data_IF_014321429140
#
_entry.id   IF_014321429140
#
_cell.length_a   1.000
_cell.length_b   1.000
_cell.length_c   1.000
_cell.angle_alpha   90.00
_cell.angle_beta   90.00
_cell.angle_gamma   90.00
#
_symmetry.space_group_name_H-M   'P 1'
#
loop_
_entity.id
_entity.type
_entity.pdbx_description
1 polymer ?
#
# COMPACT_ATOMS: atom_id res chain seq x y z
N UNK A 1 12.14 -7.80 14.11
CA UNK A 1 12.87 -8.95 13.59
C UNK A 1 12.33 -9.59 12.50
N UNK A 2 13.89 -9.76 11.72
CA UNK A 2 13.62 -9.64 10.52
C UNK A 2 13.36 -11.48 9.64
N UNK A 3 12.85 -11.38 8.79
CA UNK A 3 12.34 -12.56 7.61
C UNK A 3 13.82 -12.84 7.53
N UNK A 4 14.54 -13.87 8.40
CA UNK A 4 16.09 -14.03 8.58
C UNK A 4 15.64 -15.37 6.86
N UNK A 5 14.58 -16.25 7.04
CA UNK A 5 14.59 -17.20 5.82
C UNK A 5 15.04 -16.74 4.77
N UNK A 6 14.31 -15.71 4.49
CA UNK A 6 14.42 -14.86 2.97
C UNK A 6 15.91 -14.60 2.97
N UNK A 7 16.35 -13.63 4.03
CA UNK A 7 17.65 -12.86 3.45
C UNK A 7 18.67 -14.24 3.88
N UNK A 8 18.58 -15.45 4.27
CA UNK A 8 19.93 -16.17 4.20
C UNK A 8 19.65 -16.96 2.65
N UNK A 9 18.81 -17.11 2.33
CA UNK A 9 18.32 -17.86 0.94
C UNK A 9 18.86 -16.81 -0.21
N UNK A 10 18.84 -15.80 -0.15
CA UNK A 10 18.37 -14.60 -1.07
C UNK A 10 20.02 -14.36 -1.01
N UNK A 11 20.59 -14.23 -0.29
CA UNK A 11 22.19 -13.99 -0.02
C UNK A 11 22.86 -15.13 -0.32
N UNK A 12 22.43 -16.74 0.10
CA UNK A 12 23.27 -17.61 -0.77
C UNK A 12 22.96 -18.22 -2.23
N UNK A 13 21.85 -17.39 -2.90
CA UNK A 13 22.02 -18.17 -4.04
C UNK A 13 21.53 -16.85 -5.58
N UNK A 14 21.30 -15.52 -4.95
CA UNK A 14 21.35 -14.67 -5.39
C UNK A 14 22.71 -14.06 -7.15
N UNK A 15 23.75 -14.67 -6.32
CA UNK A 15 24.72 -14.45 -7.17
C UNK A 15 24.99 -15.29 -8.46
N UNK A 16 24.48 -16.68 -7.96
CA UNK A 16 24.07 -17.76 -9.13
C UNK A 16 22.99 -17.42 -10.17
N UNK A 17 21.62 -16.82 -9.25
CA UNK A 17 20.95 -16.08 -10.09
C UNK A 17 20.87 -15.62 -11.20
N UNK A 18 21.74 -14.42 -11.25
CA UNK A 18 22.48 -13.94 -11.60
C UNK A 18 23.42 -14.23 -12.69
N UNK A 19 24.42 -15.16 -12.53
CA UNK A 19 24.90 -15.76 -13.62
C UNK A 19 24.38 -17.15 -14.63
N UNK A 20 23.15 -17.55 -14.50
CA UNK A 20 22.14 -18.69 -14.83
C UNK A 20 22.03 -18.07 -16.45
N UNK A 21 22.63 -18.33 -17.48
CA UNK A 21 22.64 -18.34 -18.75
C UNK A 21 21.33 -18.51 -19.04
N UNK A 22 21.04 -17.62 -20.46
CA UNK A 22 19.26 -17.56 -20.81
C UNK A 22 19.09 -19.21 -21.44
N UNK A 23 17.88 -19.56 -21.05
CA UNK A 23 16.88 -20.31 -21.51
C UNK A 23 16.41 -19.89 -22.89
N UNK A 24 16.83 -20.21 -23.84
CA UNK A 24 15.52 -20.02 -24.96
C UNK A 24 14.31 -20.57 -24.72
N UNK A 25 14.12 -21.30 -23.73
CA UNK A 25 12.25 -21.62 -23.75
C UNK A 25 12.09 -21.49 -22.40
N UNK A 26 12.87 -20.58 -21.89
CA UNK A 26 12.16 -20.21 -20.11
C UNK A 26 12.05 -19.15 -20.00
N UNK A 27 11.46 -18.84 -18.88
CA UNK A 27 10.29 -17.29 -18.75
C UNK A 27 11.28 -16.32 -19.29
N UNK A 28 10.37 -15.27 -19.64
CA UNK A 28 10.41 -13.75 -20.07
C UNK A 28 11.67 -13.31 -18.96
N UNK A 29 10.88 -13.48 -17.90
CA UNK A 29 12.03 -12.47 -16.56
C UNK A 29 13.16 -13.43 -15.97
N UNK A 30 14.10 -14.17 -17.18
CA UNK A 30 15.30 -14.74 -16.53
C UNK A 30 16.27 -13.23 -16.49
N UNK A 31 17.15 -13.53 -15.59
CA UNK A 31 17.59 -12.57 -14.96
C UNK A 31 18.76 -11.98 -16.29
N UNK A 32 19.50 -12.77 -17.01
CA UNK A 32 20.20 -12.80 -17.75
C UNK A 32 19.30 -11.55 -19.08
N UNK A 33 18.49 -12.28 -19.39
CA UNK A 33 17.47 -11.48 -20.56
C UNK A 33 16.74 -10.01 -19.78
N UNK A 34 16.49 -10.07 -18.67
CA UNK A 34 16.42 -8.37 -17.81
C UNK A 34 17.29 -7.92 -18.16
N UNK A 35 18.80 -8.31 -17.65
CA UNK A 35 19.81 -7.34 -17.79
C UNK A 35 20.04 -6.89 -19.60
N UNK A 36 19.80 -8.03 -20.63
CA UNK A 36 19.88 -7.19 -21.75
C UNK A 36 18.83 -6.40 -22.10
N UNK A 37 17.87 -6.78 -21.85
CA UNK A 37 16.59 -5.99 -21.66
C UNK A 37 16.59 -4.50 -21.34
N UNK A 38 16.93 -4.34 -20.24
CA UNK A 38 17.73 -3.20 -19.91
C UNK A 38 18.51 -1.89 -20.53
N UNK A 39 19.77 -2.88 -21.10
CA UNK A 39 20.78 -2.13 -21.76
C UNK A 39 19.95 -1.77 -23.19
N UNK A 40 18.46 -2.36 -23.67
CA UNK A 40 18.56 -1.95 -24.65
C UNK A 40 17.37 -0.92 -24.90
N UNK A 41 16.53 -1.06 -23.89
CA UNK A 41 15.33 -0.56 -23.38
C UNK A 41 15.04 0.87 -22.50
N UNK A 42 15.54 0.19 -21.35
CA UNK A 42 15.40 1.06 -19.76
C UNK A 42 15.84 0.24 -18.72
N UNK A 43 15.90 1.17 -18.10
CA UNK A 43 17.05 0.89 -16.29
C UNK A 43 15.55 0.07 -15.49
N UNK A 44 14.49 0.54 -15.55
CA UNK A 44 13.29 0.26 -15.26
C UNK A 44 13.08 -1.11 -15.24
N UNK A 45 13.10 -2.13 -16.25
CA UNK A 45 13.44 -3.48 -16.57
C UNK A 45 14.02 -4.33 -15.29
N UNK A 46 15.47 -3.51 -15.02
CA UNK A 46 15.93 -4.14 -13.95
C UNK A 46 14.82 -4.58 -12.30
N UNK A 47 14.03 -3.90 -12.40
CA UNK A 47 12.76 -3.92 -11.40
C UNK A 47 12.59 -5.60 -11.28
N UNK A 48 12.56 -6.07 -12.52
CA UNK A 48 12.18 -7.79 -12.82
C UNK A 48 13.60 -8.26 -12.19
N UNK A 49 14.74 -8.19 -12.15
CA UNK A 49 15.91 -9.00 -12.16
C UNK A 49 15.67 -10.15 -11.09
N UNK A 50 14.80 -10.30 -9.91
CA UNK A 50 14.80 -11.26 -9.19
C UNK A 50 13.12 -12.38 -9.23
N UNK A 51 12.29 -12.52 -10.29
CA UNK A 51 11.09 -12.38 -10.43
C UNK A 51 11.32 -14.14 -10.12
N UNK A 52 12.20 -15.14 -11.14
CA UNK A 52 12.62 -15.88 -11.31
C UNK A 52 13.19 -16.75 -9.93
N UNK A 53 13.48 -15.88 -8.80
CA UNK A 53 14.43 -16.25 -7.87
C UNK A 53 13.39 -16.61 -6.97
N UNK A 54 12.59 -17.57 -6.74
CA UNK A 54 11.99 -17.96 -6.18
C UNK A 54 12.56 -18.37 -4.37
N UNK A 55 12.16 -16.98 -3.50
CA UNK A 55 12.43 -16.99 -2.23
C UNK A 55 11.77 -17.73 -0.90
N UNK A 56 11.92 -18.37 -0.29
CA UNK A 56 11.07 -18.30 1.01
C UNK A 56 11.10 -17.66 2.14
N UNK A 57 9.48 -17.51 2.25
CA UNK A 57 9.47 -16.56 3.82
C UNK A 57 8.95 -16.74 4.66
N UNK A 58 8.91 -16.35 5.53
CA UNK A 58 7.74 -17.18 6.35
C UNK A 58 6.57 -17.73 6.12
N UNK A 59 5.78 -18.25 6.87
CA UNK A 59 4.36 -18.40 6.53
C UNK A 59 3.18 -17.50 7.14
N UNK A 60 1.69 -17.07 6.33
CA UNK A 60 1.14 -16.35 6.29
C UNK A 60 0.97 -16.07 7.78
N UNK A 61 0.56 -16.10 8.92
CA UNK A 61 0.44 -16.43 10.38
C UNK A 61 1.58 -15.53 10.66
N UNK A 62 2.63 -16.49 10.69
CA UNK A 62 4.20 -15.57 11.47
C UNK A 62 4.05 -14.36 10.43
N UNK A 63 4.01 -13.93 9.41
CA UNK A 63 3.80 -12.61 8.93
C UNK A 63 3.33 -11.69 9.12
N UNK A 64 2.26 -12.51 9.44
CA UNK A 64 1.04 -11.15 10.13
C UNK A 64 1.33 -10.87 11.55
N UNK A 65 1.54 -11.88 12.01
CA UNK A 65 1.52 -11.44 13.41
C UNK A 65 3.54 -10.43 14.06
N UNK A 66 4.24 -10.91 12.43
CA UNK A 66 5.48 -10.06 12.42
C UNK A 66 5.05 -8.63 12.27
N UNK A 67 4.21 -8.61 11.25
CA UNK A 67 3.48 -7.29 10.98
C UNK A 67 3.22 -6.49 11.98
N UNK A 68 2.07 -7.20 12.64
CA UNK A 68 1.52 -6.38 13.73
C UNK A 68 2.07 -6.23 14.64
N UNK A 69 3.79 -6.69 14.93
CA UNK A 69 4.18 -5.96 16.26
C UNK A 69 5.22 -4.83 15.54
N UNK A 70 5.56 -4.89 14.39
CA UNK A 70 6.27 -3.54 13.51
C UNK A 70 5.49 -2.34 13.12
N UNK A 71 4.32 -2.91 13.26
CA UNK A 71 2.68 -2.12 13.36
C UNK A 71 2.75 -1.10 11.96
N UNK A 72 3.68 -0.98 11.20
CA UNK A 72 3.65 -0.86 9.23
C UNK A 72 4.59 -1.87 8.60
N UNK A 73 3.68 -1.97 7.46
CA UNK A 73 4.67 -2.30 6.08
C UNK A 73 6.46 -1.93 5.96
N UNK A 74 6.68 -0.25 6.07
CA UNK A 74 8.08 0.42 6.46
C UNK A 74 8.89 -0.51 7.03
N UNK A 75 8.30 -0.37 8.48
CA UNK A 75 8.84 -0.46 9.58
C UNK A 75 9.15 -2.57 9.62
N UNK A 76 8.25 -2.96 9.14
CA UNK A 76 8.75 -4.31 8.93
C UNK A 76 9.60 -5.16 7.62
N UNK A 77 9.98 -3.82 6.34
CA UNK A 77 10.74 -4.38 5.36
C UNK A 77 11.80 -4.15 5.37
N UNK A 78 12.16 -2.71 6.35
CA UNK A 78 13.52 -1.62 6.64
C UNK A 78 14.61 -3.01 6.79
N UNK A 79 14.24 -3.50 7.45
CA UNK A 79 15.21 -4.43 8.40
C UNK A 79 15.63 -5.32 7.13
N UNK A 80 14.57 -6.03 6.41
CA UNK A 80 14.92 -7.03 5.18
C UNK A 80 15.59 -6.59 3.96
N UNK A 81 15.13 -5.00 3.83
CA UNK A 81 15.44 -4.12 2.41
C UNK A 81 17.18 -3.64 3.19
N UNK A 82 17.63 -3.07 4.48
CA UNK A 82 19.04 -3.04 4.64
C UNK A 82 19.53 -4.46 4.62
N UNK A 83 19.45 -5.67 5.16
CA UNK A 83 20.54 -6.59 5.48
C UNK A 83 20.48 -7.12 3.49
N UNK A 84 19.58 -6.65 2.78
CA UNK A 84 19.96 -7.18 1.23
C UNK A 84 20.84 -6.28 0.43
N UNK A 85 20.66 -4.53 1.43
CA UNK A 85 21.42 -3.44 0.61
C UNK A 85 23.44 -4.03 0.87
N UNK A 86 23.30 -4.71 2.68
CA UNK A 86 24.87 -4.76 2.56
C UNK A 86 25.28 -5.83 1.64
N UNK A 87 24.32 -6.69 1.12
CA UNK A 87 24.75 -7.73 0.28
C UNK A 87 25.00 -7.72 -1.18
N UNK A 88 24.02 -6.11 -1.99
CA UNK A 88 23.94 -5.89 -3.06
C UNK A 88 24.42 -4.57 -3.49
N UNK A 89 25.03 -3.90 -2.47
CA UNK A 89 25.51 -2.20 -2.72
C UNK A 89 26.91 -2.26 -1.73
N UNK A 90 27.38 -1.18 -2.08
CA UNK A 90 29.03 -1.16 -2.02
C UNK A 90 28.27 -0.12 -0.06
N UNK A 91 29.38 0.04 0.58
CA UNK A 91 29.32 0.71 1.67
C UNK A 91 28.39 2.19 2.05
N UNK A 92 28.82 2.72 1.31
CA UNK A 92 28.03 4.20 0.31
C UNK A 92 26.43 4.01 -0.28
N UNK A 93 26.19 2.77 -0.30
CA UNK A 93 25.22 2.31 -0.90
C UNK A 93 24.67 3.57 -2.03
N UNK A 94 25.76 3.80 -2.82
CA UNK A 94 25.63 4.38 -4.04
C UNK A 94 25.56 3.67 -5.21
N UNK A 95 26.57 2.15 -5.17
CA UNK A 95 26.72 1.89 -6.68
C UNK A 95 26.18 0.47 -6.03
N UNK A 96 26.77 -0.80 -6.69
CA UNK A 96 26.74 -2.14 -6.60
C UNK A 96 27.75 -2.48 -5.99
N UNK A 97 27.84 -3.52 -5.01
CA UNK A 97 28.92 -4.30 -5.14
C UNK A 97 30.09 -5.31 -6.41
N UNK A 98 31.00 -5.19 -6.27
CA UNK A 98 31.83 -5.12 -7.37
C UNK A 98 31.57 -7.07 -7.73
N UNK A 99 31.11 -7.83 -6.74
CA UNK A 99 31.17 -9.09 -7.07
C UNK A 99 29.20 -9.61 -8.18
N UNK A 100 28.63 -8.41 -7.83
CA UNK A 100 27.28 -8.48 -8.28
C UNK A 100 27.54 -7.75 -9.52
N UNK A 101 28.10 -6.82 -9.83
CA UNK A 101 29.01 -6.62 -11.06
C UNK A 101 29.00 -7.43 -12.25
N UNK A 102 30.15 -8.13 -11.44
CA UNK A 102 30.54 -9.45 -12.47
C UNK A 102 29.54 -10.34 -12.45
N UNK A 103 28.75 -10.74 -11.90
CA UNK A 103 27.27 -11.31 -11.73
C UNK A 103 26.61 -10.96 -13.06
N UNK A 104 26.41 -9.89 -12.91
CA UNK A 104 25.07 -8.85 -14.34
C UNK A 104 26.58 -8.89 -15.24
N UNK A 105 27.55 -9.04 -15.67
CA UNK A 105 28.55 -8.85 -16.70
C UNK A 105 29.18 -7.48 -16.75
N UNK A 106 30.60 -7.47 -16.93
CA UNK A 106 31.05 -5.64 -16.59
C UNK A 106 30.03 -5.55 -17.73
N UNK A 107 30.52 -5.53 -19.41
CA UNK A 107 30.35 -5.61 -20.28
C UNK A 107 28.82 -4.61 -20.04
N UNK A 108 27.75 -5.58 -20.12
CA UNK A 108 26.57 -5.04 -19.36
C UNK A 108 26.55 -3.89 -18.16
N UNK A 109 27.08 -3.66 -17.20
CA UNK A 109 27.30 -3.24 -16.17
C UNK A 109 27.97 -1.35 -16.70
N UNK A 110 28.62 -1.53 -17.54
CA UNK A 110 29.56 -0.71 -18.22
C UNK A 110 28.20 0.36 -19.15
N UNK A 111 27.54 -0.58 -19.79
CA UNK A 111 26.40 -0.01 -20.94
C UNK A 111 25.42 0.67 -19.80
N UNK A 112 25.29 0.19 -19.26
CA UNK A 112 24.02 0.81 -18.09
C UNK A 112 24.33 1.77 -17.60
N UNK A 113 25.60 1.67 -16.81
CA UNK A 113 25.91 2.52 -16.06
C UNK A 113 26.85 3.74 -17.26
N UNK A 114 26.65 3.64 -18.03
CA UNK A 114 27.43 4.11 -19.36
C UNK A 114 28.71 5.04 -19.21
N UNK A 115 29.33 4.54 -18.38
CA UNK A 115 30.41 4.12 -18.08
C UNK A 115 31.82 3.02 -19.63
N UNK A 116 32.79 2.83 -18.46
CA UNK A 116 33.85 1.89 -19.48
C UNK A 116 34.66 1.42 -18.42
N UNK A 117 34.81 0.18 -19.34
CA UNK A 117 35.95 -1.21 -18.34
C UNK A 117 37.63 -0.77 -18.49
N UNK A 118 37.93 -0.37 -17.02
CA UNK A 118 39.78 -0.11 -17.58
C UNK A 118 40.37 -1.14 -16.13
N UNK A 119 41.37 -2.12 -15.99
CA UNK A 119 41.64 -3.21 -15.46
C UNK A 119 40.59 -4.37 -14.94
N UNK A 120 39.73 -4.21 -15.55
CA UNK A 120 38.76 -5.16 -15.09
C UNK A 120 37.64 -4.51 -13.79
N UNK A 121 37.39 -3.64 -13.88
CA UNK A 121 36.35 -2.29 -13.18
C UNK A 121 35.61 -1.81 -14.50
N UNK A 122 34.54 -1.24 -13.58
CA UNK A 122 33.90 -0.38 -15.01
C UNK A 122 33.97 0.97 -13.98
N UNK A 123 34.18 2.09 -14.32
CA UNK A 123 34.52 3.05 -14.18
C UNK A 123 34.04 4.25 -15.42
N UNK A 124 33.99 5.64 -15.12
CA UNK A 124 33.36 6.51 -16.06
C UNK A 124 34.05 7.43 -16.82
N UNK A 125 33.65 7.23 -17.74
CA UNK A 125 34.06 8.12 -18.91
C UNK A 125 34.68 9.19 -18.90
N UNK A 126 35.50 10.28 -18.87
CA UNK A 126 36.56 11.71 -18.63
C UNK A 126 35.32 12.16 -18.91
N UNK A 127 35.06 13.16 -18.19
CA UNK A 127 34.38 14.34 -18.42
C UNK A 127 32.70 14.01 -18.03
N UNK A 128 32.55 12.71 -17.69
CA UNK A 128 31.24 12.45 -17.73
C UNK A 128 30.75 11.89 -16.30
N UNK A 129 31.75 11.90 -15.16
CA UNK A 129 31.69 11.46 -14.39
C UNK A 129 30.72 11.91 -13.02
N UNK A 130 29.96 12.49 -13.24
CA UNK A 130 28.48 13.10 -12.40
C UNK A 130 27.09 12.01 -13.21
N UNK A 131 27.36 12.30 -14.32
CA UNK A 131 26.17 10.88 -15.39
C UNK A 131 26.30 9.81 -14.71
N UNK A 132 27.69 9.41 -14.90
CA UNK A 132 28.17 7.70 -14.58
C UNK A 132 27.58 7.80 -13.07
N UNK A 133 27.71 8.35 -12.02
CA UNK A 133 27.44 8.27 -10.21
C UNK A 133 26.06 8.24 -10.60
N UNK A 134 25.12 9.73 -10.77
CA UNK A 134 23.89 9.21 -11.17
C UNK A 134 23.25 7.67 -11.54
N UNK A 135 23.90 7.22 -12.54
CA UNK A 135 23.47 6.17 -13.34
C UNK A 135 24.02 5.03 -12.38
N UNK A 136 24.76 4.97 -11.59
CA UNK A 136 25.41 3.85 -10.44
C UNK A 136 24.29 3.83 -9.62
N UNK A 137 24.18 4.90 -9.03
CA UNK A 137 22.48 5.20 -7.66
C UNK A 137 21.66 4.99 -8.34
N UNK A 138 20.97 5.24 -9.51
CA UNK A 138 19.87 4.62 -10.14
C UNK A 138 19.77 3.71 -10.12
N UNK A 139 20.71 2.49 -10.85
CA UNK A 139 21.30 1.16 -11.08
C UNK A 139 20.59 0.59 -9.47
N UNK A 140 21.50 0.99 -8.62
CA UNK A 140 21.10 0.16 -7.14
C UNK A 140 20.22 0.78 -6.61
N UNK A 141 19.94 1.82 -7.02
CA UNK A 141 18.00 1.65 -6.71
C UNK A 141 17.19 0.49 -6.78
N UNK A 142 17.09 0.35 -8.19
CA UNK A 142 15.71 -0.43 -9.18
C UNK A 142 16.38 -1.89 -8.95
N UNK A 143 17.73 -1.80 -8.63
CA UNK A 143 18.18 -3.23 -8.40
C UNK A 143 17.31 -3.83 -6.89
N UNK A 144 18.23 -2.80 -5.99
CA UNK A 144 17.43 -2.99 -4.68
C UNK A 144 15.49 -3.13 -4.64
N UNK A 145 14.90 -2.14 -4.96
CA UNK A 145 13.45 -2.14 -5.29
C UNK A 145 12.96 -3.27 -5.66
N UNK A 146 13.95 -4.34 -6.82
CA UNK A 146 13.29 -5.62 -6.96
C UNK A 146 13.52 -6.47 -6.11
N UNK A 147 13.86 -6.30 -4.74
CA UNK A 147 14.08 -7.26 -3.59
C UNK A 147 12.56 -6.85 -2.96
N UNK A 148 11.49 -6.05 -2.77
CA UNK A 148 10.56 -5.59 -2.77
C UNK A 148 9.52 -6.49 -3.76
N UNK A 149 9.78 -6.33 -4.83
CA UNK A 149 9.17 -6.90 -5.83
C UNK A 149 9.38 -8.86 -5.52
N UNK A 150 10.68 -9.20 -5.43
CA UNK A 150 10.81 -10.54 -4.81
C UNK A 150 9.83 -11.19 -4.16
N UNK A 151 10.14 -10.22 -2.67
CA UNK A 151 9.38 -10.46 -1.52
C UNK A 151 8.00 -10.79 -1.78
N UNK A 152 7.22 -9.77 -2.28
CA UNK A 152 5.84 -9.72 -2.76
C UNK A 152 5.32 -10.96 -3.68
N UNK A 153 6.01 -11.08 -4.28
CA UNK A 153 5.72 -12.11 -5.47
C UNK A 153 5.97 -13.70 -4.73
N UNK A 154 6.91 -13.79 -3.85
CA UNK A 154 6.95 -14.96 -2.57
C UNK A 154 5.65 -15.01 -2.01
N UNK A 155 5.49 -13.61 -1.03
CA UNK A 155 4.29 -13.57 -0.13
C UNK A 155 3.28 -13.77 -1.15
N UNK A 156 3.00 -13.84 -2.29
CA UNK A 156 1.47 -14.25 -3.43
C UNK A 156 1.55 -15.65 -2.76
N UNK A 157 2.22 -15.89 -2.95
CA UNK A 157 2.70 -17.77 -2.77
C UNK A 157 1.35 -18.20 -1.18
N UNK A 158 1.55 -17.38 -0.73
CA UNK A 158 0.89 -17.63 0.58
C UNK A 158 -0.10 -16.86 0.81
N UNK A 159 -0.62 -16.15 0.07
CA UNK A 159 -2.14 -15.54 0.53
C UNK A 159 -2.69 -16.26 1.60
N UNK A 160 -3.11 -17.31 0.42
CA UNK A 160 -4.13 -18.81 1.80
C UNK A 160 -2.87 -19.40 2.49
N UNK A 161 -3.59 -19.49 3.70
CA UNK A 161 -2.99 -20.52 4.82
C UNK A 161 -3.37 -21.90 4.43
N UNK A 162 -2.55 -22.65 4.84
CA UNK A 162 -2.80 -23.86 4.09
C UNK A 162 -4.14 -24.86 5.28
N UNK A 163 -4.95 -24.35 6.06
CA UNK A 163 -6.22 -24.39 6.39
C UNK A 163 -6.87 -24.13 5.58
N UNK A 164 -7.24 -22.92 5.19
CA UNK A 164 -8.25 -21.84 3.79
C UNK A 164 -7.46 -22.13 2.71
N UNK A 165 -6.64 -23.35 2.44
CA UNK A 165 -6.76 -24.04 0.95
C UNK A 165 -7.19 -25.21 1.07
N UNK A 166 -7.16 -25.82 2.22
CA UNK A 166 -7.92 -27.10 2.51
C UNK A 166 -9.48 -26.57 2.47
N UNK A 167 -9.81 -25.73 2.95
CA UNK A 167 -11.18 -25.24 3.04
C UNK A 167 -11.92 -24.80 1.69
N UNK A 168 -10.69 -24.11 0.81
CA UNK A 168 -11.44 -23.64 -0.59
C UNK A 168 -11.54 -25.48 -1.27
N UNK A 169 -10.76 -26.47 -1.11
CA UNK A 169 -11.16 -27.97 -1.57
C UNK A 169 -11.98 -28.37 -1.37
N UNK A 170 -12.79 -28.00 0.28
CA UNK A 170 -13.84 -28.61 0.51
C UNK A 170 -15.16 -28.00 0.19
N UNK A 171 -15.18 -26.55 0.22
CA UNK A 171 -16.53 -25.62 -0.42
C UNK A 171 -16.57 -26.31 -2.02
N UNK A 172 -15.12 -26.52 -2.65
CA UNK A 172 -15.71 -27.23 -4.24
C UNK A 172 -16.03 -28.68 -4.26
N UNK A 173 -15.50 -29.20 -3.20
CA UNK A 173 -16.09 -30.55 -3.17
C UNK A 173 -17.75 -30.50 -2.46
N UNK A 174 -18.16 -29.81 -1.57
CA UNK A 174 -19.20 -29.32 -1.20
C UNK A 174 -20.20 -28.87 -3.14
N UNK A 175 -20.06 -28.29 -3.94
CA UNK A 175 -20.44 -28.19 -4.96
C UNK A 175 -20.88 -28.56 -6.05
N UNK A 176 -19.75 -29.61 -5.89
CA UNK A 176 -20.33 -30.88 -6.77
C UNK A 176 -20.81 -31.87 -6.49
N UNK A 177 -20.84 -32.04 -5.11
CA UNK A 177 -22.09 -32.71 -4.22
C UNK A 177 -23.70 -32.12 -4.00
N UNK A 178 -23.41 -30.51 -4.33
CA UNK A 178 -24.82 -29.90 -4.61
C UNK A 178 -25.24 -29.99 -6.14
N UNK A 179 -24.23 -30.27 -7.49
CA UNK A 179 -24.90 -30.35 -8.41
C UNK A 179 -25.41 -31.94 -8.78
N UNK A 180 -24.71 -32.92 -7.89
CA UNK A 180 -25.19 -34.10 -7.88
C UNK A 180 -26.98 -34.36 -7.44
N UNK A 181 -27.21 -33.87 -6.46
CA UNK A 181 -28.51 -33.60 -5.69
C UNK A 181 -29.30 -32.49 -6.73
N UNK A 182 -28.45 -31.66 -7.05
CA UNK A 182 -29.63 -31.10 -8.00
C UNK A 182 -29.98 -31.88 -9.37
N UNK A 183 -29.02 -32.90 -9.92
CA UNK A 183 -29.75 -33.43 -10.67
C UNK A 183 -31.02 -34.66 -10.00
N UNK A 184 -30.34 -35.26 -8.88
CA UNK A 184 -31.68 -36.22 -8.33
C UNK A 184 -32.68 -35.18 -8.03
N UNK A 185 -32.82 -33.83 -8.17
CA UNK A 185 -34.17 -33.04 -7.49
C UNK A 185 -34.96 -32.69 -8.56
N UNK A 186 -34.10 -32.51 -10.13
CA UNK A 186 -34.69 -32.16 -11.23
C UNK A 186 -36.11 -32.28 -11.35
N UNK A 187 -36.93 -33.51 -10.90
CA UNK A 187 -38.15 -34.20 -11.13
C UNK A 187 -39.22 -33.31 -10.35
N UNK A 188 -38.87 -33.09 -9.09
CA UNK A 188 -39.43 -32.33 -7.78
C UNK A 188 -39.32 -31.13 -7.63
N UNK A 189 -38.98 -30.11 -8.49
CA UNK A 189 -38.96 -29.04 -8.37
C UNK A 189 -40.24 -27.85 -9.33
N UNK A 190 -41.26 -27.91 -9.01
CA UNK A 190 -42.39 -26.82 -9.44
C UNK A 190 -41.90 -25.76 -10.44
N UNK A 191 -42.11 -25.49 -11.70
CA UNK A 191 -41.60 -24.67 -12.88
C UNK A 191 -41.94 -23.41 -12.13
N UNK A 192 -42.43 -22.54 -10.95
CA UNK A 192 -43.47 -21.56 -11.22
C UNK A 192 -43.04 -21.00 -9.80
N UNK A 193 -42.77 -21.81 -8.76
CA UNK A 193 -41.91 -21.11 -7.21
C UNK A 193 -40.99 -20.89 -7.05
N UNK A 194 -40.31 -19.84 -7.21
CA UNK A 194 -39.30 -18.79 -6.75
C UNK A 194 -39.47 -19.51 -4.35
N UNK A 195 -38.83 -20.68 -4.23
CA UNK A 195 -38.80 -21.11 -2.85
C UNK A 195 -38.19 -19.90 -2.44
N UNK A 196 -38.53 -19.43 -2.16
CA UNK A 196 -37.80 -18.47 -0.68
C UNK A 196 -37.05 -19.44 0.20
N UNK A 197 -35.52 -19.02 -0.15
CA UNK A 197 -34.75 -19.86 0.44
C UNK A 197 -35.11 -19.57 2.02
N UNK A 198 -35.33 -20.35 3.38
CA UNK A 198 -34.96 -19.60 4.16
C UNK A 198 -33.82 -19.28 4.69
N UNK A 199 -33.84 -17.87 4.97
CA UNK A 199 -32.61 -17.46 5.21
C UNK A 199 -32.02 -17.93 6.79
N UNK A 200 -31.43 -18.59 6.36
CA UNK A 200 -30.22 -19.44 7.35
C UNK A 200 -29.21 -18.56 7.84
N UNK A 201 -29.52 -18.02 8.68
CA UNK A 201 -28.05 -16.94 9.53
C UNK A 201 -26.99 -18.04 9.80
N UNK A 202 -26.43 -18.37 8.38
CA UNK A 202 -25.17 -19.17 8.54
C UNK A 202 -24.23 -18.30 8.49
N UNK A 203 -23.18 -18.32 9.28
CA UNK A 203 -22.10 -17.33 8.95
C UNK A 203 -20.97 -17.98 10.13
N UNK A 204 -19.73 -18.21 9.47
CA UNK A 204 -18.26 -18.43 9.98
C UNK A 204 -17.54 -17.41 10.52
N UNK A 205 -17.49 -17.89 12.25
CA UNK A 205 -16.31 -16.88 12.83
C UNK A 205 -14.95 -17.18 12.81
N UNK A 206 -14.55 -18.88 12.32
CA UNK A 206 -12.96 -19.16 11.87
C UNK A 206 -13.46 -19.93 10.74
N UNK A 207 -11.98 -20.88 10.29
CA UNK A 207 -11.55 -21.70 9.13
C UNK A 207 -11.87 -22.96 10.07
N UNK A 208 -11.90 -23.57 11.05
CA UNK A 208 -12.32 -24.70 11.43
C UNK A 208 -13.78 -25.03 11.73
N UNK A 209 -14.31 -23.63 12.31
CA UNK A 209 -16.08 -23.56 11.86
C UNK A 209 -16.76 -24.23 10.30
N UNK A 210 -15.89 -23.09 9.74
CA UNK A 210 -16.44 -23.49 8.26
C UNK A 210 -16.23 -25.31 7.79
N UNK A 211 -14.62 -25.84 7.76
CA UNK A 211 -14.51 -26.83 7.60
C UNK A 211 -15.17 -27.96 8.34
N UNK A 212 -16.00 -27.56 9.43
CA UNK A 212 -16.49 -28.71 9.85
C UNK A 212 -18.39 -28.44 9.82
N UNK A 213 -18.85 -27.32 9.25
CA UNK A 213 -19.67 -27.10 8.68
C UNK A 213 -20.43 -27.68 7.09
N UNK A 214 -18.93 -27.36 6.56
CA UNK A 214 -18.78 -27.80 5.05
C UNK A 214 -18.83 -29.86 4.82
N UNK A 215 -17.79 -30.20 5.65
CA UNK A 215 -18.17 -31.22 6.06
C UNK A 215 -19.23 -32.16 6.20
N UNK A 216 -20.24 -31.30 7.28
CA UNK A 216 -21.15 -32.07 7.93
C UNK A 216 -22.42 -31.39 6.51
N UNK A 217 -22.27 -30.72 5.73
CA UNK A 217 -23.29 -30.92 4.63
C UNK A 217 -22.86 -31.65 3.55
N UNK A 218 -21.27 -31.88 3.61
CA UNK A 218 -20.96 -32.84 2.46
C UNK A 218 -21.55 -34.51 2.89
N UNK A 219 -21.66 -34.55 3.77
CA UNK A 219 -21.92 -36.41 4.46
C UNK A 219 -23.10 -36.12 4.31
N UNK A 220 -24.36 -35.18 4.62
CA UNK A 220 -25.59 -35.33 4.84
C UNK A 220 -26.12 -35.39 3.76
N UNK A 221 -25.51 -34.52 1.96
CA UNK A 221 -25.94 -34.65 1.05
C UNK A 221 -25.74 -36.48 0.30
N UNK A 222 -24.70 -37.02 0.78
CA UNK A 222 -24.40 -38.39 0.28
C UNK A 222 -25.29 -39.32 0.93
N UNK A 223 -25.84 -38.71 2.30
CA UNK A 223 -26.48 -39.54 3.29
C UNK A 223 -28.06 -39.96 2.54
N UNK A 224 -28.30 -38.68 2.37
CA UNK A 224 -29.69 -38.59 1.48
C UNK A 224 -29.92 -38.94 0.24
N UNK A 225 -28.85 -39.12 -0.69
CA UNK A 225 -28.79 -39.68 -1.81
C UNK A 225 -28.10 -41.35 -2.00
N UNK A 226 -27.80 -41.66 -1.22
CA UNK A 226 -27.56 -43.10 -1.13
C UNK A 226 -28.94 -43.83 -0.36
N UNK A 227 -29.67 -43.02 0.01
CA UNK A 227 -31.06 -43.86 0.53
C UNK A 227 -32.10 -43.44 -0.62
N UNK A 228 -32.07 -44.49 -1.08
CA UNK A 228 -33.33 -44.45 -2.53
C UNK A 228 -34.87 -44.07 -2.21
N UNK A 229 -34.81 -44.32 -0.61
CA UNK A 229 -36.57 -44.11 -0.23
C UNK A 229 -37.00 -42.23 0.70
N UNK A 230 -35.26 -41.70 0.28
CA UNK A 230 -35.58 -40.06 0.93
C UNK A 230 -36.83 -39.32 0.14
N UNK A 231 -37.75 -39.00 1.13
CA UNK A 231 -38.80 -38.02 0.72
C UNK A 231 -38.22 -36.35 -0.19
N UNK A 232 -38.76 -36.45 -1.38
CA UNK A 232 -38.49 -35.09 -2.26
C UNK A 232 -38.34 -33.81 -1.14
N UNK A 233 -39.09 -34.08 -0.34
CA UNK A 233 -38.90 -32.72 1.10
C UNK A 233 -37.59 -32.53 2.05
N UNK A 234 -37.32 -33.99 1.98
CA UNK A 234 -35.59 -34.15 3.11
C UNK A 234 -34.99 -33.69 1.56
N UNK A 235 -34.90 -33.94 0.34
CA UNK A 235 -34.05 -34.10 -0.60
C UNK A 235 -33.74 -32.67 -0.73
N UNK A 236 -34.67 -31.43 -1.06
CA UNK A 236 -35.15 -29.74 -1.53
C UNK A 236 -34.60 -29.41 -0.28
N UNK A 237 -34.43 -29.84 0.99
CA UNK A 237 -33.91 -29.07 2.66
C UNK A 237 -32.60 -29.53 2.40
N UNK A 238 -31.91 -30.58 2.01
CA UNK A 238 -30.78 -30.59 2.02
C UNK A 238 -29.96 -29.95 1.02
N UNK A 239 -30.88 -29.70 -0.31
CA UNK A 239 -30.25 -29.30 -1.43
C UNK A 239 -30.40 -27.45 -0.95
N UNK A 240 -31.37 -26.58 -0.10
CA UNK A 240 -31.43 -25.30 0.21
C UNK A 240 -30.21 -24.80 0.94
N UNK A 241 -30.07 -25.76 2.32
CA UNK A 241 -29.02 -25.73 3.17
C UNK A 241 -27.71 -26.15 3.12
N UNK A 242 -27.45 -27.19 1.69
CA UNK A 242 -26.22 -26.73 1.52
C UNK A 242 -25.67 -25.81 0.46
N UNK A 243 -26.99 -25.19 -0.40
CA UNK A 243 -26.56 -24.31 -1.40
C UNK A 243 -26.29 -22.65 -0.39
N UNK A 244 -26.87 -22.85 0.57
CA UNK A 244 -26.81 -21.06 1.13
C UNK A 244 -25.28 -21.42 2.55
N UNK A 245 -24.75 -22.44 2.56
CA UNK A 245 -23.80 -22.64 3.58
C UNK A 245 -22.25 -22.55 2.28
N UNK A 246 -22.21 -22.98 1.07
CA UNK A 246 -21.57 -22.74 0.07
C UNK A 246 -21.24 -21.31 -0.19
N UNK A 247 -22.42 -20.65 -0.31
CA UNK A 247 -22.63 -19.19 -0.56
C UNK A 247 -21.82 -18.42 0.51
N UNK A 248 -21.86 -18.72 1.74
CA UNK A 248 -21.42 -17.77 2.74
C UNK A 248 -19.89 -18.61 2.83
N UNK A 249 -19.46 -19.96 2.61
CA UNK A 249 -18.53 -20.40 3.08
C UNK A 249 -17.34 -19.35 1.63
N UNK A 250 -18.28 -19.72 0.32
CA UNK A 250 -17.45 -19.01 -0.07
C UNK A 250 -17.17 -17.25 0.01
N UNK A 251 -17.87 -16.59 0.35
CA UNK A 251 -17.99 -14.95 0.94
C UNK A 251 -17.42 -15.25 1.79
N UNK A 252 -16.71 -16.02 2.92
CA UNK A 252 -15.78 -15.94 3.77
C UNK A 252 -14.78 -16.02 3.37
N UNK A 253 -14.00 -16.97 2.53
CA UNK A 253 -12.51 -17.06 2.04
C UNK A 253 -12.68 -16.16 1.26
N UNK A 254 -13.43 -15.77 0.39
CA UNK A 254 -12.89 -14.51 -0.90
C UNK A 254 -13.18 -13.17 0.51
N UNK A 255 -13.58 -12.76 1.77
CA UNK A 255 -13.41 -11.77 2.72
C UNK A 255 -11.90 -12.08 2.97
N UNK A 256 -11.58 -13.23 3.50
CA UNK A 256 -10.39 -13.62 4.07
C UNK A 256 -9.30 -12.78 3.20
N UNK A 257 -9.57 -13.75 1.90
CA UNK A 257 -8.50 -13.21 0.87
C UNK A 257 -8.45 -11.25 0.64
N UNK A 258 -9.51 -10.65 0.70
CA UNK A 258 -9.89 -9.45 0.39
C UNK A 258 -8.77 -9.12 1.61
N UNK A 259 -9.24 -8.98 2.39
CA UNK A 259 -8.32 -8.46 3.80
C UNK A 259 -7.11 -8.60 4.04
N UNK A 260 -6.78 -9.67 3.40
CA UNK A 260 -4.78 -9.85 3.17
C UNK A 260 -4.37 -9.21 1.90
N UNK A 261 -5.48 -9.00 0.75
CA UNK A 261 -5.35 -8.26 -0.32
C UNK A 261 -5.04 -6.43 -0.15
N UNK A 262 -5.83 -5.99 0.71
CA UNK A 262 -5.79 -5.00 0.95
C UNK A 262 -5.06 -4.29 2.40
N UNK A 263 -4.25 -5.65 2.87
CA UNK A 263 -3.96 -5.39 4.66
C UNK A 263 -2.79 -5.27 4.78
N UNK A 264 -2.18 -6.18 3.40
CA UNK A 264 -0.54 -6.71 3.13
C UNK A 264 -0.22 -6.87 1.90
N UNK A 265 -0.67 -6.98 0.80
CA UNK A 265 -0.20 -6.74 -0.33
C UNK A 265 -0.70 -5.32 -1.17
N UNK A 266 -1.55 -4.24 -0.66
CA UNK A 266 -1.79 -3.31 -1.10
C UNK A 266 -0.32 -2.11 0.03
N UNK A 267 -0.21 -2.27 0.83
CA UNK A 267 1.08 -1.75 0.97
C UNK A 267 2.29 -1.85 1.13
N UNK A 268 2.57 -3.70 0.57
CA UNK A 268 3.53 -3.72 -0.06
C UNK A 268 3.77 -3.09 -1.20
N UNK A 269 3.00 -3.28 -2.06
CA UNK A 269 3.06 -3.04 -3.63
C UNK A 269 3.39 -1.68 -3.27
N UNK A 270 2.98 -0.87 -2.73
CA UNK A 270 2.86 0.97 -2.18
C UNK A 270 4.49 0.82 -1.98
N UNK A 271 4.79 0.36 -1.20
CA UNK A 271 6.18 0.18 -1.03
C UNK A 271 7.02 -0.25 -1.61
N UNK A 272 6.69 -0.77 -2.82
CA UNK A 272 7.85 -1.10 -4.04
C UNK A 272 7.71 -0.20 -5.50
N UNK A 273 6.90 0.60 -5.28
CA UNK A 273 6.28 1.20 -6.14
C UNK A 273 7.12 2.67 -5.69
N UNK A 274 7.31 3.37 -4.12
CA UNK A 274 7.54 4.66 -3.73
C UNK A 274 8.69 4.22 -3.58
N UNK A 275 9.28 3.10 -3.64
CA UNK A 275 10.71 2.99 -2.69
C UNK A 275 11.18 3.69 -2.87
N UNK A 276 12.72 4.32 -2.17
CA UNK A 276 13.47 5.37 -2.54
C UNK A 276 14.48 4.71 -1.30
N UNK A 277 15.98 4.47 -1.82
CA UNK A 277 16.84 4.34 -1.07
C UNK A 277 17.03 5.04 0.26
N UNK A 278 17.26 6.32 0.66
CA UNK A 278 16.65 6.98 1.67
C UNK A 278 15.62 6.63 3.03
N UNK A 279 14.72 5.37 2.48
CA UNK A 279 14.15 4.96 3.35
C UNK A 279 15.02 3.70 4.52
N UNK A 280 15.79 3.22 3.95
CA UNK A 280 17.01 2.85 4.54
C UNK A 280 17.66 3.78 5.47
N UNK A 281 17.99 5.26 5.73
CA UNK A 281 18.60 5.60 6.22
C UNK A 281 18.05 5.13 7.55
N UNK A 282 18.76 5.63 9.04
CA UNK A 282 17.60 4.75 10.23
C UNK A 282 16.45 6.13 10.09
N UNK A 283 15.51 5.32 10.62
CA UNK A 283 14.20 6.68 10.62
C UNK A 283 14.61 7.70 11.52
N UNK A 284 14.40 8.70 10.72
CA UNK A 284 14.64 9.87 11.52
C UNK A 284 14.02 9.68 13.11
N UNK A 285 14.43 10.19 14.12
CA UNK A 285 14.14 10.11 15.70
C UNK A 285 12.70 10.30 15.73
N UNK A 286 11.97 9.50 15.78
CA UNK A 286 10.47 9.45 15.80
C UNK A 286 9.96 10.40 17.14
N UNK A 287 9.00 11.63 16.32
CA UNK A 287 8.83 12.36 17.22
C UNK A 287 8.30 12.32 18.76
N UNK A 288 7.98 12.72 19.64
CA UNK A 288 8.19 12.74 20.81
C UNK A 288 6.94 12.58 21.44
N UNK A 289 5.96 11.35 21.79
CA UNK A 289 4.44 11.29 22.48
C UNK A 289 4.36 12.86 22.58
N UNK A 290 4.83 13.35 22.61
CA UNK A 290 4.49 15.31 23.48
C UNK A 290 4.67 15.96 22.35
N UNK A 291 5.20 15.93 21.19
CA UNK A 291 5.22 16.64 19.65
C UNK A 291 4.37 15.84 18.76
N UNK A 292 4.06 14.47 19.08
CA UNK A 292 3.25 13.84 18.38
C UNK A 292 1.69 14.39 18.91
N UNK A 293 1.00 14.56 20.02
CA UNK A 293 -0.17 15.44 20.89
C UNK A 293 -0.32 16.94 19.79
N UNK A 294 0.96 17.20 20.31
CA UNK A 294 0.68 18.97 20.06
C UNK A 294 0.52 19.23 18.11
N UNK A 295 1.04 18.67 17.80
CA UNK A 295 1.04 18.09 16.00
C UNK A 295 -0.63 18.06 15.80
N UNK A 296 -1.07 16.84 16.22
CA UNK A 296 -2.77 16.48 16.41
C UNK A 296 -3.52 17.39 17.20
N UNK A 297 -2.96 17.77 17.82
CA UNK A 297 -3.88 19.78 18.52
C UNK A 297 -3.81 20.38 17.59
N UNK A 298 -2.42 21.21 17.07
CA UNK A 298 -2.66 21.80 16.35
C UNK A 298 -3.39 21.91 15.40
N UNK A 299 -3.48 20.86 14.30
CA UNK A 299 -4.57 20.19 13.23
C UNK A 299 -5.64 20.26 13.92
N UNK A 300 -6.10 19.76 14.93
CA UNK A 300 -7.42 19.71 15.05
C UNK A 300 -8.31 21.39 15.66
N UNK A 301 -7.10 22.56 16.36
CA UNK A 301 -7.21 23.75 16.44
C UNK A 301 -8.06 24.82 15.40
N UNK A 302 -6.81 23.88 14.08
CA UNK A 302 -7.28 24.79 12.31
C UNK A 302 -8.57 24.29 11.94
N UNK A 303 -8.75 22.88 12.49
CA UNK A 303 -10.15 22.27 12.32
C UNK A 303 -11.39 23.17 12.88
N UNK A 304 -11.33 23.44 14.39
CA UNK A 304 -12.05 24.14 15.17
C UNK A 304 -12.09 25.64 14.44
N UNK A 305 -11.35 26.36 14.31
CA UNK A 305 -11.19 27.47 12.97
C UNK A 305 -11.93 27.42 11.78
N UNK A 306 -11.91 26.45 10.74
CA UNK A 306 -12.75 26.23 9.71
C UNK A 306 -14.18 25.87 10.23
N UNK A 307 -14.47 25.49 11.33
CA UNK A 307 -15.81 25.00 11.50
C UNK A 307 -16.52 25.94 11.88
N UNK A 308 -15.57 27.70 12.75
CA UNK A 308 -16.23 28.81 12.94
C UNK A 308 -16.65 29.50 11.98
N UNK A 309 -15.42 29.22 11.00
CA UNK A 309 -15.84 30.15 9.35
C UNK A 309 -16.84 29.70 8.88
N UNK A 310 -17.23 28.50 8.74
CA UNK A 310 -18.75 28.05 8.25
C UNK A 310 -20.09 28.27 8.61
N UNK A 311 -19.31 28.12 10.04
CA UNK A 311 -20.74 28.96 10.91
C UNK A 311 -20.96 30.24 10.52
N UNK A 312 -19.97 31.06 11.04
CA UNK A 312 -19.97 32.34 10.09
C UNK A 312 -20.66 32.78 8.84
N UNK A 313 -20.20 31.99 7.76
CA UNK A 313 -20.88 31.95 6.37
C UNK A 313 -21.97 31.40 6.61
N UNK A 314 -22.69 30.33 7.45
CA UNK A 314 -23.72 30.26 7.31
C UNK A 314 -24.99 30.81 8.16
N UNK A 315 -24.17 31.96 8.94
CA UNK A 315 -25.19 32.61 9.86
C UNK A 315 -25.45 33.89 8.48
N UNK A 316 -24.28 34.39 8.06
CA UNK A 316 -24.17 35.68 7.11
C UNK A 316 -25.33 35.29 5.44
N UNK A 317 -25.23 33.82 5.38
CA UNK A 317 -26.16 33.52 4.14
C UNK A 317 -27.86 33.25 5.01
N UNK A 318 -28.20 33.31 6.47
CA UNK A 318 -29.24 33.33 6.51
C UNK A 318 -29.63 35.01 6.46
N UNK A 319 -28.72 35.62 7.24
CA UNK A 319 -28.74 37.24 7.15
C UNK A 319 -28.87 38.19 5.95
N UNK A 320 -28.66 37.23 4.79
CA UNK A 320 -28.61 37.70 3.29
C UNK A 320 -29.63 37.45 2.68
N UNK A 321 -30.08 35.87 3.08
CA UNK A 321 -31.40 35.33 2.51
C UNK A 321 -32.48 35.08 3.75
N UNK A 322 -33.84 34.96 3.32
CA UNK A 322 -34.85 34.57 4.38
C UNK A 322 -34.67 33.42 5.20
N UNK A 323 -35.04 33.86 6.66
CA UNK A 323 -34.36 32.64 7.40
C UNK A 323 -35.41 31.52 7.02
N UNK A 324 -36.23 31.27 6.10
CA UNK A 324 -36.95 29.79 5.14
C UNK A 324 -35.67 29.48 4.20
N UNK A 325 -34.83 29.94 4.01
CA UNK A 325 -33.86 29.62 2.48
C UNK A 325 -33.33 28.38 3.02
N UNK A 326 -32.59 27.26 2.19
CA UNK A 326 -32.36 26.23 2.76
C UNK A 326 -30.97 26.76 2.61
N UNK A 327 -29.97 25.97 3.51
CA UNK A 327 -28.44 26.14 3.75
C UNK A 327 -28.29 25.96 2.09
N UNK A 328 -26.94 26.15 1.72
CA UNK A 328 -26.55 25.73 0.72
C UNK A 328 -25.77 24.15 0.56
N UNK A 329 -26.03 23.21 -0.05
CA UNK A 329 -25.72 21.98 -0.13
C UNK A 329 -24.02 22.02 0.33
N UNK A 330 -23.59 22.64 -0.12
CA UNK A 330 -21.74 22.41 0.13
C UNK A 330 -21.58 22.58 1.58
N UNK A 331 -22.36 23.87 2.14
CA UNK A 331 -22.00 24.25 3.39
C UNK A 331 -22.16 23.17 4.88
N UNK A 332 -23.48 22.51 4.34
CA UNK A 332 -23.96 21.28 5.08
C UNK A 332 -23.22 20.36 5.20
N UNK A 333 -22.95 20.05 4.32
CA UNK A 333 -21.40 18.57 3.63
C UNK A 333 -21.14 18.97 4.75
N UNK A 334 -20.19 20.52 4.29
CA UNK A 334 -18.46 20.25 4.66
C UNK A 334 -18.63 20.75 6.51
N UNK A 335 -19.54 21.25 6.66
CA UNK A 335 -19.66 21.11 8.28
C UNK A 335 -19.73 19.84 8.70
N UNK A 336 -20.75 19.21 8.12
CA UNK A 336 -20.69 17.25 8.65
C UNK A 336 -19.56 16.92 9.09
N UNK A 337 -18.68 16.98 7.71
CA UNK A 337 -17.74 16.54 7.64
C UNK A 337 -16.12 16.80 8.56
N UNK A 338 -16.10 18.19 8.98
CA UNK A 338 -15.38 19.10 9.52
C UNK A 338 -15.83 18.31 11.14
N UNK A 339 -17.02 18.12 11.67
CA UNK A 339 -17.64 17.57 12.62
C UNK A 339 -17.13 16.68 12.78
N UNK A 340 -16.95 15.58 12.06
CA UNK A 340 -16.60 14.16 12.28
C UNK A 340 -15.28 13.87 12.28
N UNK A 341 -14.27 14.61 11.12
CA UNK A 341 -12.94 15.05 11.54
C UNK A 341 -12.42 15.54 13.02
N UNK A 342 -13.23 16.20 13.39
CA UNK A 342 -12.88 17.22 14.74
C UNK A 342 -12.78 15.66 15.56
N UNK A 343 -14.27 15.28 16.08
CA UNK A 343 -14.25 13.97 16.89
C UNK A 343 -13.11 13.17 16.76
N UNK A 344 -13.18 12.76 15.47
CA UNK A 344 -12.24 11.30 15.30
C UNK A 344 -10.44 11.83 15.65
N UNK A 345 -9.90 13.38 15.36
CA UNK A 345 -9.16 14.17 15.98
C UNK A 345 -8.70 14.07 17.20
N UNK A 346 -10.01 14.14 18.30
CA UNK A 346 -10.26 14.50 19.58
C UNK A 346 -9.84 13.19 20.15
N UNK A 347 -10.36 11.86 19.65
CA UNK A 347 -10.37 10.55 20.09
C UNK A 347 -8.99 10.47 19.72
N UNK A 348 -8.04 10.54 19.08
CA UNK A 348 -7.09 10.39 19.37
C UNK A 348 -6.32 10.94 20.53
N UNK A 349 -6.58 12.17 20.49
CA UNK A 349 -5.90 13.08 21.85
C UNK A 349 -6.18 12.83 22.70
N UNK A 350 -7.10 11.85 23.61
CA UNK A 350 -7.72 11.41 24.27
C UNK A 350 -6.82 9.85 25.06
N UNK A 351 -6.54 9.47 23.74
CA UNK A 351 -5.51 8.09 23.71
C UNK A 351 -4.83 7.95 25.06
N UNK A 352 -3.78 9.34 25.75
CA UNK A 352 -3.11 9.27 26.71
C UNK A 352 -3.59 8.98 27.97
N UNK A 353 -5.05 9.35 28.05
CA UNK A 353 -5.71 9.36 28.89
C UNK A 353 -6.91 8.07 29.27
N UNK A 354 -7.09 7.73 27.96
CA UNK A 354 -8.16 6.48 28.12
C UNK A 354 -7.02 5.11 28.28
N UNK A 355 -5.51 4.96 27.72
CA UNK A 355 -5.23 4.08 27.92
C UNK A 355 -3.29 4.59 28.69
N UNK A 356 -3.64 4.75 30.18
CA UNK A 356 -2.40 5.24 30.88
C UNK A 356 -1.09 3.61 31.12
N UNK A 357 -1.86 2.43 31.06
CA UNK A 357 -1.19 1.85 30.69
C UNK A 357 -0.22 1.36 29.76
N UNK A 358 -0.27 1.66 28.61
CA UNK A 358 0.44 1.48 27.02
C UNK A 358 1.66 2.05 27.64
N UNK A 359 3.07 1.65 27.16
CA UNK A 359 4.18 2.78 26.54
C UNK A 359 4.30 4.13 26.10
N UNK A 360 5.25 5.24 26.37
CA UNK A 360 4.66 6.34 25.58
C UNK A 360 4.64 5.91 23.73
N UNK A 361 5.71 5.28 23.48
CA UNK A 361 5.61 4.53 21.87
C UNK A 361 4.26 4.02 21.76
N UNK A 362 3.76 2.90 22.56
CA UNK A 362 2.15 2.54 22.16
C UNK A 362 1.19 3.26 22.19
N UNK A 363 1.34 4.50 22.81
CA UNK A 363 0.18 5.75 22.73
C UNK A 363 0.72 6.20 21.36
N UNK A 364 1.61 6.50 21.19
CA UNK A 364 2.36 7.57 20.01
C UNK A 364 1.59 6.72 18.74
N UNK A 365 1.48 5.55 18.53
CA UNK A 365 1.58 4.60 17.72
C UNK A 365 -0.15 4.97 17.46
N UNK A 366 -0.45 3.97 18.35
CA UNK A 366 -2.01 4.40 18.54
C UNK A 366 -2.63 6.12 18.12
N UNK A 367 -2.17 6.61 18.49
CA UNK A 367 -2.15 8.24 17.82
C UNK A 367 -2.24 8.49 16.92
N UNK A 368 -1.04 8.02 16.23
CA UNK A 368 -0.34 8.12 15.04
C UNK A 368 -1.90 7.68 13.86
N UNK A 369 -2.24 6.20 13.99
CA UNK A 369 -3.05 5.36 13.58
C UNK A 369 -4.38 5.97 13.49
N UNK A 370 -5.08 6.74 15.09
CA UNK A 370 -6.45 7.09 14.58
C UNK A 370 -6.81 8.47 13.90
N UNK A 371 -4.94 9.61 14.04
CA UNK A 371 -4.87 10.59 13.55
C UNK A 371 -5.16 10.22 11.58
N UNK A 372 -4.48 9.50 10.93
CA UNK A 372 -4.52 8.94 9.88
C UNK A 372 -5.66 8.06 9.40
N UNK A 373 -6.23 7.33 10.05
CA UNK A 373 -7.38 6.91 9.82
C UNK A 373 -8.74 7.89 9.77
N UNK A 374 -8.21 9.69 10.52
CA UNK A 374 -9.38 10.38 10.44
C UNK A 374 -8.98 11.32 9.05
N UNK A 375 -8.15 12.10 9.01
CA UNK A 375 -7.43 12.03 7.85
C UNK A 375 -7.94 12.07 6.13
N UNK A 376 -7.77 10.24 6.48
CA UNK A 376 -8.31 9.10 5.16
C UNK A 376 -9.55 9.74 4.91
N UNK A 377 -10.49 9.49 6.07
CA UNK A 377 -11.68 9.18 6.29
C UNK A 377 -12.20 10.79 5.74
N UNK A 378 -11.51 11.49 6.06
CA UNK A 378 -12.03 12.87 5.88
C UNK A 378 -11.93 13.72 4.12
N UNK A 379 -10.49 13.17 3.83
CA UNK A 379 -10.22 12.95 2.18
C UNK A 379 -11.03 12.37 1.22
N UNK A 380 -11.36 10.91 1.54
CA UNK A 380 -12.19 10.22 1.05
C UNK A 380 -13.49 10.93 1.34
N UNK A 381 -14.63 11.34 1.99
CA UNK A 381 -15.27 12.15 2.01
C UNK A 381 -15.45 13.27 1.03
N UNK A 382 -14.37 14.38 1.09
CA UNK A 382 -14.31 15.50 0.43
C UNK A 382 -14.41 14.90 -0.58
N UNK A 383 -13.77 14.45 -1.44
CA UNK A 383 -13.49 13.52 -3.09
C UNK A 383 -14.89 12.86 -3.39
N UNK A 384 -15.97 12.41 -2.26
CA UNK A 384 -16.68 11.78 -2.68
C UNK A 384 -18.12 12.41 -3.27
N UNK A 385 -18.46 14.08 -2.16
CA UNK A 385 -19.09 14.51 -1.93
C UNK A 385 -18.90 16.54 -2.14
N UNK A 386 -17.93 16.70 -2.01
CA UNK A 386 -17.77 18.07 -2.11
C UNK A 386 -16.55 18.75 -3.87
N UNK A 387 -15.41 17.68 -4.04
CA UNK A 387 -14.67 17.77 -5.19
C UNK A 387 -15.26 17.27 -6.55
N UNK A 388 -16.71 17.05 -6.71
CA UNK A 388 -17.74 16.96 -7.84
C UNK A 388 -17.00 17.58 -9.16
N UNK A 389 -15.65 17.97 -9.63
CA UNK A 389 -15.70 18.20 -10.66
C UNK A 389 -15.18 17.05 -11.57
N UNK A 390 -16.71 16.79 -12.63
CA UNK A 390 -16.44 15.97 -13.38
C UNK A 390 -15.42 16.58 -14.46
N UNK A 391 -14.61 15.79 -15.31
CA UNK A 391 -13.62 16.21 -15.65
C UNK A 391 -14.91 16.95 -17.05
N UNK A 392 -13.77 18.42 -17.12
CA UNK A 392 -14.66 18.67 -18.28
C UNK A 392 -14.87 18.18 -19.53
N UNK A 393 -16.40 17.99 -19.49
CA UNK A 393 -16.85 17.37 -20.68
C UNK A 393 -15.91 18.04 -22.27
N UNK A 394 -15.89 17.02 -22.81
CA UNK A 394 -15.20 18.02 -24.20
C UNK A 394 -16.53 18.28 -24.73
N UNK A 395 -17.14 19.37 -24.88
CA UNK A 395 -17.81 19.84 -25.57
C UNK A 395 -17.56 21.13 -26.70
N UNK A 396 -16.88 20.14 -27.46
CA UNK A 396 -16.79 20.84 -29.11
C UNK A 396 -15.91 19.78 -29.50
N UNK A 397 -16.86 19.46 -31.07
CA UNK A 397 -15.99 18.63 -31.93
C UNK A 397 -15.14 19.55 -31.89
N UNK A 398 -13.86 18.58 -32.40
CA UNK A 398 -12.16 19.01 -32.90
C UNK A 398 -11.99 19.77 -33.71
N UNK A 399 -13.15 20.21 -35.10
CA UNK A 399 -13.39 20.91 -36.04
C UNK A 399 -13.77 22.44 -35.44
N UNK A 400 -14.54 22.53 -34.52
CA UNK A 400 -15.14 23.63 -33.91
C UNK A 400 -13.88 24.32 -33.32
N UNK A 401 -13.25 23.72 -32.97
CA UNK A 401 -11.67 24.08 -32.15
C UNK A 401 -11.29 24.52 -33.10
N UNK A 402 -10.84 24.07 -33.74
CA UNK A 402 -9.43 24.62 -34.84
C UNK A 402 -10.62 25.49 -35.73
N UNK A 403 -11.65 25.68 -36.09
CA UNK A 403 -11.95 26.94 -36.69
C UNK A 403 -12.27 28.29 -35.25
N UNK A 404 -12.37 27.76 -34.46
CA UNK A 404 -12.17 29.08 -33.05
C UNK A 404 -10.76 29.79 -33.35
N UNK A 405 -9.98 28.97 -33.18
CA UNK A 405 -8.42 28.97 -33.09
C UNK A 405 -7.94 30.24 -34.10
N UNK A 406 -8.70 29.67 -35.13
CA UNK A 406 -8.80 30.39 -36.44
C UNK A 406 -8.93 31.86 -36.61
N UNK A 407 -10.56 31.95 -35.82
CA UNK A 407 -11.29 33.22 -36.01
C UNK A 407 -10.82 33.49 -34.70
N UNK A 408 -10.89 33.83 -33.26
CA UNK A 408 -10.50 34.34 -32.05
C UNK A 408 -9.06 34.01 -31.30
N UNK A 409 -8.42 32.93 -32.03
CA UNK A 409 -7.04 33.07 -31.45
C UNK A 409 -6.81 31.77 -30.51
N UNK A 410 -8.09 31.50 -29.84
CA UNK A 410 -8.00 30.64 -28.34
C UNK A 410 -8.77 29.17 -28.87
N UNK A 411 -8.43 27.98 -28.29
CA UNK A 411 -9.01 26.81 -29.00
C UNK A 411 -9.90 26.20 -27.99
N UNK A 412 -9.91 26.87 -26.56
CA UNK A 412 -11.17 26.59 -25.73
C UNK A 412 -11.91 28.11 -25.37
N UNK A 413 -12.89 27.77 -25.05
CA UNK A 413 -14.27 28.40 -24.42
C UNK A 413 -13.86 29.22 -23.29
N UNK A 414 -14.14 30.22 -22.76
CA UNK A 414 -13.33 31.14 -21.43
C UNK A 414 -14.55 30.24 -20.08
N UNK A 415 -15.44 29.40 -20.39
CA UNK A 415 -16.18 28.52 -19.55
C UNK A 415 -14.99 27.37 -19.48
N UNK A 416 -14.72 26.71 -20.56
CA UNK A 416 -13.59 25.22 -20.65
C UNK A 416 -12.49 25.81 -19.48
N UNK A 417 -11.78 27.02 -20.28
CA UNK A 417 -10.43 28.05 -19.66
C UNK A 417 -10.96 27.93 -17.72
N UNK A 418 -12.44 28.44 -17.84
CA UNK A 418 -12.31 28.17 -16.31
C UNK A 418 -12.99 27.07 -15.37
N UNK A 419 -13.21 26.30 -16.02
CA UNK A 419 -13.46 24.70 -15.39
C UNK A 419 -12.16 24.33 -15.17
N UNK A 420 -11.37 24.00 -16.27
CA UNK A 420 -9.78 23.43 -16.56
C UNK A 420 -9.20 24.26 -15.21
N UNK A 421 -9.00 25.49 -14.70
CA UNK A 421 -8.44 26.87 -14.16
C UNK A 421 -8.96 25.75 -12.68
N UNK A 422 -10.21 25.39 -12.76
CA UNK A 422 -11.03 25.03 -10.94
C UNK A 422 -10.50 23.82 -10.75
N UNK A 423 -10.59 23.09 -11.92
CA UNK A 423 -9.81 21.28 -11.59
C UNK A 423 -8.18 21.39 -11.07
N UNK A 424 -7.64 22.02 -11.49
CA UNK A 424 -6.30 22.38 -11.37
C UNK A 424 -6.00 22.95 -10.06
N UNK A 425 -6.59 23.87 -9.66
CA UNK A 425 -7.08 24.39 -8.23
C UNK A 425 -7.35 23.39 -7.24
N UNK A 426 -8.43 22.81 -7.60
CA UNK A 426 -9.02 21.57 -6.81
C UNK A 426 -8.01 20.18 -6.40
N UNK A 427 -7.65 20.06 -7.66
CA UNK A 427 -6.51 18.91 -7.66
C UNK A 427 -5.40 19.52 -7.12
N UNK A 428 -5.07 20.18 -6.75
CA UNK A 428 -3.66 21.09 -6.20
C UNK A 428 -3.78 20.75 -4.70
N UNK A 429 -5.20 21.32 -4.19
CA UNK A 429 -5.60 20.88 -3.20
C UNK A 429 -5.16 19.65 -2.31
N UNK A 430 -5.84 19.01 -2.69
CA UNK A 430 -5.60 17.31 -2.78
C UNK A 430 -4.50 16.79 -2.68
N UNK A 431 -3.24 17.22 -3.29
CA UNK A 431 -2.53 17.02 -3.05
C UNK A 431 -1.15 17.87 -1.66
N UNK A 432 -1.19 19.40 -1.59
CA UNK A 432 -1.81 20.06 -0.18
C UNK A 432 -1.80 18.84 0.54
N UNK A 433 -3.26 18.60 1.00
CA UNK A 433 -3.41 17.67 2.17
C UNK A 433 -2.37 16.48 1.88
N UNK A 434 -2.38 15.91 0.94
CA UNK A 434 -1.45 14.78 0.64
C UNK A 434 -0.21 14.94 1.45
N UNK A 435 0.60 16.17 0.78
CA UNK A 435 1.80 16.42 1.15
C UNK A 435 1.61 16.57 2.65
N UNK A 436 0.90 17.30 3.43
CA UNK A 436 0.85 17.62 4.34
C UNK A 436 0.59 15.86 5.74
N UNK A 437 0.16 15.09 4.93
CA UNK A 437 -0.03 14.11 5.55
C UNK A 437 1.21 13.73 5.68
N UNK A 438 2.28 13.57 4.97
CA UNK A 438 3.48 13.01 4.71
C UNK A 438 4.81 14.00 5.48
N UNK A 439 4.43 15.25 5.45
CA UNK A 439 5.01 16.42 6.40
C UNK A 439 4.71 16.15 7.50
N UNK A 440 3.66 15.36 8.29
CA UNK A 440 3.67 14.97 9.79
C UNK A 440 4.25 13.49 9.73
N UNK A 441 4.22 12.74 9.05
CA UNK A 441 5.13 11.62 8.86
C UNK A 441 6.19 12.13 9.28
N UNK A 442 7.18 13.17 8.24
CA UNK A 442 8.42 13.85 9.23
C UNK A 442 8.71 14.03 10.07
N UNK A 443 9.22 14.64 10.99
CA UNK A 443 9.87 15.71 12.08
C UNK A 443 9.96 17.13 11.28
N UNK A 444 9.76 18.01 11.71
CA UNK A 444 9.88 19.63 11.34
C UNK A 444 11.54 19.42 12.05
N UNK A 445 11.87 20.17 10.86
CA UNK A 445 13.75 20.74 11.12
C UNK A 445 13.54 21.28 12.00
N UNK A 446 13.67 21.54 13.20
CA UNK A 446 13.37 22.70 14.01
C UNK A 446 15.25 23.21 13.10
N UNK A 447 15.14 24.34 13.22
CA UNK A 447 16.05 25.15 12.97
C UNK A 447 17.22 25.17 14.54
N UNK A 448 17.71 24.25 14.35
CA UNK A 448 18.97 24.39 15.23
C UNK A 448 20.05 25.54 15.03
N UNK A 449 20.04 27.47 15.52
CA UNK A 449 20.76 27.91 14.83
C UNK A 449 21.56 27.64 15.82
N UNK A 450 22.94 27.82 15.24
CA UNK A 450 24.21 27.69 15.86
C UNK A 450 24.71 28.32 17.44
N UNK A 451 24.78 27.68 18.51
CA UNK A 451 25.56 28.56 19.49
C UNK A 451 26.10 27.04 20.42
N UNK A 452 27.38 26.93 19.39
CA UNK A 452 29.08 27.00 20.58
C UNK A 452 29.85 26.30 19.80
N UNK A 453 30.87 27.10 18.92
CA UNK A 453 32.44 26.97 19.63
C UNK A 453 32.74 28.59 18.65
N UNK A 454 32.54 29.88 19.96
CA UNK A 454 34.04 30.84 19.99
C UNK A 454 33.74 30.87 21.38
N UNK A 455 34.59 29.94 22.18
CA UNK A 455 35.19 30.36 23.46
C UNK A 455 36.52 29.32 23.60
N UNK A 456 37.92 29.35 23.00
CA UNK A 456 39.09 28.71 23.23
C UNK A 456 40.28 29.64 22.55
N UNK A 457 40.09 30.90 22.63
CA UNK A 457 41.34 31.87 22.68
C UNK A 457 40.90 33.01 23.74
N UNK A 458 41.56 32.94 24.71
CA UNK A 458 42.19 33.36 25.47
C UNK A 458 42.85 33.09 26.89
N UNK A 459 43.89 32.65 27.58
CA UNK A 459 44.35 32.75 28.58
C UNK A 459 45.92 32.62 28.66
N UNK A 460 46.64 33.65 27.96
CA UNK A 460 47.51 34.15 28.68
C UNK A 460 49.04 33.50 29.10
N UNK A 461 49.72 33.33 28.26
CA UNK A 461 51.25 33.17 28.68
C UNK A 461 51.48 33.97 30.32
N UNK A 462 52.00 33.60 31.15
CA UNK A 462 53.00 34.51 32.04
C UNK A 462 53.24 33.67 33.20
N UNK A 463 54.27 32.37 33.82
CA UNK A 463 54.51 32.50 34.53
C UNK A 463 56.38 32.26 34.35
N UNK A 464 57.43 32.10 34.41
CA UNK A 464 58.92 32.20 34.44
C UNK A 464 59.34 32.25 35.91
N UNK A 465 59.39 31.28 36.45
CA UNK A 465 60.81 32.05 37.59
C UNK A 465 61.25 30.71 38.34
N UNK A 466 62.37 30.46 37.77
CA UNK A 466 63.26 29.01 38.88
C UNK A 466 63.05 28.33 40.06
N UNK A 467 63.62 27.29 40.10
CA UNK A 467 64.75 26.74 40.88
C UNK A 467 64.96 25.62 40.57
#
# INVERSE_FOLDING_TARGET
MTDKIFIDYFKEHFIEHLKKPPNPHGSQNQARKIVQDAVSTNLGKLSRLFDTLVTPIVDRDVFIENLARAGNMDAYMRPILNDAAEILLNKNKTRLQDDVIKAIGLENYATLASGEIEHGIVVAKKGEEAVFAEKEAEIARVVLDSITVNYAQSLEQYQQSPKERAAAVQVERLHEKILQLQTATKDFVPRNNATTSPKSHISFTNIDELNQQVADKIQRIAAVLENKNSPPKELLTALAEASACREEAQLFLDTNLQYFLDKVMAPLNTLATNFKIEILQDPKPQPSLAVTQEKIATFNALVEQAQQVIRERSEQHIKENSIDSPLPHYLTSLRSRLGKLHDQLQSALYIPEAYPHLSADGMRDQMLNKYNAAVETFVEQVDVDLLKAEPPKPLMHIILRVLRAILIGSLTTAEEKADQERFTRESGLKNDLLDLREELRTPAEDNVVDNEHQEAEDKTVNLNIQC
#
